data_IF_248507983519
#
_entry.id   IF_248507983519
#
_cell.length_a   1.000
_cell.length_b   1.000
_cell.length_c   1.000
_cell.angle_alpha   90.00
_cell.angle_beta   90.00
_cell.angle_gamma   90.00
#
_symmetry.space_group_name_H-M   'P 1'
#
loop_
_entity.id
_entity.type
_entity.pdbx_description
1 polymer ?
#
# COMPACT_ATOMS: atom_id res chain seq x y z
N UNK A 1 -9.56 15.11 10.50
CA UNK A 1 -8.52 13.76 11.49
C UNK A 1 -9.41 12.68 11.96
N UNK A 2 -11.07 12.85 12.19
CA UNK A 2 -11.65 11.97 12.57
C UNK A 2 -12.30 10.85 11.51
N UNK A 3 -13.01 11.36 9.96
CA UNK A 3 -12.88 10.42 9.27
C UNK A 3 -11.99 8.98 8.98
N UNK A 4 -10.54 10.11 8.59
CA UNK A 4 -9.67 8.93 8.05
C UNK A 4 -9.62 7.89 9.05
N UNK A 5 -9.17 8.16 10.87
CA UNK A 5 -9.21 6.56 11.52
C UNK A 5 -11.11 5.83 11.12
N UNK A 6 -11.52 6.42 11.22
CA UNK A 6 -12.95 5.19 10.64
C UNK A 6 -12.73 4.70 9.92
N UNK A 7 -12.22 5.20 8.78
CA UNK A 7 -12.14 4.44 6.98
C UNK A 7 -11.22 3.43 7.32
N UNK A 8 -9.62 3.65 8.02
CA UNK A 8 -8.94 2.68 8.46
C UNK A 8 -8.71 1.60 9.36
N UNK A 9 -10.18 2.14 10.11
CA UNK A 9 -10.53 0.93 11.16
C UNK A 9 -11.56 -0.44 10.61
N UNK A 10 -12.46 0.43 9.70
CA UNK A 10 -13.13 -0.55 8.60
C UNK A 10 -12.45 -1.38 7.60
N UNK A 11 -11.68 -0.86 6.78
CA UNK A 11 -10.19 -1.31 5.91
C UNK A 11 -9.85 -2.31 6.60
N UNK A 12 -9.13 -1.89 7.69
CA UNK A 12 -8.35 -3.15 9.11
C UNK A 12 -9.34 -4.48 9.67
N UNK A 13 -10.45 -3.92 9.97
CA UNK A 13 -11.43 -4.98 10.45
C UNK A 13 -11.32 -6.17 9.00
N UNK A 14 -11.95 -5.62 7.95
CA UNK A 14 -12.19 -6.19 6.45
C UNK A 14 -10.82 -6.92 6.34
N UNK A 15 -9.96 -6.48 6.09
CA UNK A 15 -8.51 -7.33 5.72
C UNK A 15 -8.00 -8.18 6.93
N UNK A 16 -8.53 -7.95 7.85
CA UNK A 16 -8.14 -8.84 9.42
C UNK A 16 -8.93 -10.30 8.91
N UNK A 17 -10.24 -9.89 9.02
CA UNK A 17 -11.09 -11.13 8.51
C UNK A 17 -11.08 -11.60 7.07
N UNK A 18 -11.00 -11.36 6.00
CA UNK A 18 -10.17 -12.02 4.55
C UNK A 18 -9.20 -12.81 5.37
N UNK A 19 -8.13 -12.20 5.78
CA UNK A 19 -6.82 -13.21 6.01
C UNK A 19 -7.09 -14.36 6.99
N UNK A 20 -8.19 -13.88 7.99
CA UNK A 20 -8.91 -15.60 8.65
C UNK A 20 -9.17 -16.41 7.75
N UNK A 21 -9.42 -16.10 6.64
CA UNK A 21 -10.43 -17.00 5.69
C UNK A 21 -9.09 -17.34 4.86
N UNK A 22 -7.74 -16.71 4.50
CA UNK A 22 -7.10 -17.76 4.13
C UNK A 22 -6.69 -16.56 2.59
N UNK A 23 -7.44 -15.35 2.92
CA UNK A 23 -7.82 -14.19 1.20
C UNK A 23 -6.50 -13.43 1.63
N UNK A 24 -5.90 -13.54 0.73
CA UNK A 24 -4.99 -12.60 0.49
C UNK A 24 -5.51 -11.27 -0.73
N UNK A 25 -6.02 -10.26 -0.18
CA UNK A 25 -6.46 -9.35 -1.66
C UNK A 25 -5.80 -9.37 -2.90
N UNK A 26 -4.59 -9.92 -2.56
CA UNK A 26 -3.99 -9.41 -4.02
C UNK A 26 -3.35 -10.76 -4.43
N UNK A 27 -4.23 -11.84 -4.49
CA UNK A 27 -3.59 -13.41 -4.56
C UNK A 27 -3.22 -13.40 -5.94
N UNK A 28 -4.31 -12.75 -7.01
CA UNK A 28 -3.94 -13.20 -8.30
C UNK A 28 -3.49 -11.68 -9.02
N UNK A 29 -2.86 -11.24 -9.49
CA UNK A 29 -2.43 -10.11 -10.36
C UNK A 29 -1.05 -9.55 -10.71
N UNK A 30 -0.28 -10.57 -11.22
CA UNK A 30 0.74 -10.34 -11.86
C UNK A 30 0.24 -9.88 -13.22
N UNK A 31 -0.61 -9.01 -13.64
CA UNK A 31 -1.49 -7.94 -14.77
C UNK A 31 -0.47 -6.63 -13.56
N UNK A 32 0.14 -6.39 -14.91
CA UNK A 32 0.77 -5.20 -15.18
C UNK A 32 -0.45 -3.93 -15.27
N UNK A 33 -1.47 -3.68 -14.48
CA UNK A 33 -2.06 -2.82 -14.40
C UNK A 33 -2.61 -2.76 -13.17
N UNK A 34 -2.33 -1.79 -12.00
CA UNK A 34 -2.30 -1.58 -10.92
C UNK A 34 -1.49 0.34 -10.43
N UNK A 35 -2.02 0.89 -9.94
CA UNK A 35 -0.87 1.87 -10.00
C UNK A 35 0.19 1.80 -8.99
N UNK A 36 1.32 1.89 -9.88
CA UNK A 36 2.91 1.43 -9.31
C UNK A 36 2.91 1.98 -7.27
N UNK A 37 2.29 2.81 -7.10
CA UNK A 37 2.06 3.81 -5.95
C UNK A 37 1.70 2.58 -4.73
N UNK A 38 1.15 1.76 -5.23
CA UNK A 38 0.29 0.96 -3.94
C UNK A 38 1.34 -0.59 -4.17
N UNK A 39 2.48 -0.61 -4.75
CA UNK A 39 2.58 -1.93 -4.69
C UNK A 39 3.98 -2.07 -3.15
N UNK A 40 3.84 -3.48 -2.51
CA UNK A 40 4.66 -3.30 -1.83
C UNK A 40 5.97 -3.69 -2.28
N UNK A 41 7.44 -3.63 -1.43
CA UNK A 41 9.01 -4.15 -1.84
C UNK A 41 9.22 -5.45 -2.19
N UNK A 42 8.29 -5.87 -1.25
CA UNK A 42 8.25 -7.46 -1.52
C UNK A 42 7.90 -8.19 -3.06
N UNK A 43 6.87 -7.36 -3.47
CA UNK A 43 6.21 -8.13 -4.56
C UNK A 43 7.15 -7.34 -6.06
N UNK A 44 7.85 -6.31 -5.51
CA UNK A 44 8.66 -5.70 -6.21
C UNK A 44 10.07 -6.58 -6.46
N UNK A 45 10.70 -7.61 -5.44
CA UNK A 45 11.50 -8.69 -5.54
C UNK A 45 11.04 -9.90 -5.70
N UNK A 46 9.67 -9.90 -6.19
CA UNK A 46 9.08 -11.14 -6.69
C UNK A 46 9.11 -12.15 -6.01
N UNK A 47 9.21 -11.75 -4.70
CA UNK A 47 8.72 -12.56 -3.62
C UNK A 47 7.16 -12.90 -3.47
N UNK A 48 6.97 -14.27 -2.91
CA UNK A 48 5.27 -14.46 -2.54
C UNK A 48 4.33 -13.59 -2.05
N UNK A 49 3.71 -13.11 -2.64
CA UNK A 49 2.65 -12.08 -2.04
C UNK A 49 1.78 -12.81 -0.87
N UNK A 50 2.24 -12.18 0.77
CA UNK A 50 1.86 -12.54 1.83
C UNK A 50 0.89 -11.03 2.25
N UNK A 51 0.19 -11.77 3.36
CA UNK A 51 -1.06 -10.97 3.67
C UNK A 51 -0.42 -9.60 4.19
N UNK A 52 0.86 -9.51 4.55
CA UNK A 52 1.88 -8.33 4.33
C UNK A 52 1.72 -6.97 3.65
N UNK A 53 1.12 -7.65 2.27
CA UNK A 53 1.41 -6.81 1.34
C UNK A 53 0.02 -5.84 1.11
N UNK A 54 -1.14 -6.64 1.77
CA UNK A 54 -2.24 -5.80 1.72
C UNK A 54 -2.49 -4.85 3.34
N UNK A 55 -1.41 -5.14 4.49
CA UNK A 55 -0.93 -3.46 5.24
C UNK A 55 0.04 -3.27 4.58
N UNK A 56 1.09 -2.96 3.93
CA UNK A 56 1.63 -2.32 2.78
C UNK A 56 0.72 -0.84 2.29
N UNK A 57 -0.08 -1.87 1.12
CA UNK A 57 -0.79 -1.01 0.56
C UNK A 57 -2.06 -0.06 1.24
N UNK A 58 -2.61 -0.46 2.48
CA UNK A 58 -3.60 0.10 3.37
C UNK A 58 -2.32 1.24 3.87
N UNK A 59 -1.39 1.25 4.39
CA UNK A 59 -0.24 2.03 5.09
C UNK A 59 -0.57 3.11 3.95
N UNK A 60 0.01 3.23 2.49
CA UNK A 60 0.36 3.91 1.41
C UNK A 60 -0.78 4.87 1.63
N UNK A 61 -2.30 4.25 1.72
CA UNK A 61 -3.87 4.99 1.24
C UNK A 61 -3.51 5.75 2.60
N UNK A 62 -3.35 5.44 4.12
CA UNK A 62 -3.81 6.45 4.93
C UNK A 62 -2.66 7.66 4.85
N UNK A 63 -1.82 7.09 4.67
CA UNK A 63 -0.66 8.33 4.17
C UNK A 63 -1.29 9.59 3.34
N UNK A 64 -2.08 8.85 1.62
CA UNK A 64 -2.56 9.75 0.95
C UNK A 64 -3.83 10.00 1.62
N UNK A 65 -4.75 10.19 2.67
CA UNK A 65 -5.76 10.13 3.33
C UNK A 65 -5.68 11.11 4.38
N UNK A 66 -4.30 11.45 4.80
CA UNK A 66 -3.97 11.92 5.81
C UNK A 66 -3.30 13.54 5.15
N UNK A 67 -2.24 13.34 4.33
CA UNK A 67 -1.56 14.15 3.23
C UNK A 67 -2.05 14.66 2.09
N UNK A 68 -2.90 13.87 1.50
CA UNK A 68 -3.71 14.17 0.11
C UNK A 68 -2.85 14.00 -1.09
N UNK A 69 -1.65 13.26 -0.81
CA UNK A 69 -0.39 13.24 -1.51
C UNK A 69 0.20 11.73 -1.96
N UNK A 70 0.41 11.34 -2.81
CA UNK A 70 0.93 9.41 -2.84
C UNK A 70 2.16 9.77 -2.06
N UNK A 71 2.60 8.64 -1.09
CA UNK A 71 3.57 8.38 -0.49
C UNK A 71 4.76 8.35 -1.38
N UNK A 72 4.50 7.62 -2.26
CA UNK A 72 5.49 7.14 -3.28
C UNK A 72 5.08 7.82 -4.59
N UNK A 73 6.03 8.96 -4.99
CA UNK A 73 5.67 9.72 -6.52
C UNK A 73 6.77 10.28 -6.66
N UNK A 74 6.95 10.24 -8.45
CA UNK A 74 7.84 10.39 -8.91
C UNK A 74 7.59 10.50 -10.80
N UNK A 75 8.69 10.81 -11.64
CA UNK A 75 8.35 11.15 -13.28
C UNK A 75 8.24 9.82 -13.72
N UNK A 76 8.94 8.43 -13.52
CA UNK A 76 8.47 7.07 -13.81
C UNK A 76 8.33 6.79 -12.66
N UNK A 77 7.70 5.13 -13.27
CA UNK A 77 7.60 3.90 -12.47
C UNK A 77 8.71 3.33 -11.86
N UNK A 78 10.09 3.68 -12.53
CA UNK A 78 11.18 3.19 -11.99
C UNK A 78 11.55 3.58 -10.90
N UNK A 79 11.32 5.26 -10.84
CA UNK A 79 11.69 5.86 -9.73
C UNK A 79 10.89 5.76 -8.77
N UNK A 80 9.55 5.66 -8.47
CA UNK A 80 8.53 5.32 -7.88
C UNK A 80 8.83 3.48 -7.14
N UNK A 81 9.15 2.61 -8.16
CA UNK A 81 9.96 1.60 -7.57
C UNK A 81 11.18 1.75 -6.30
N UNK A 82 11.84 1.80 -7.02
CA UNK A 82 13.23 2.78 -5.88
C UNK A 82 13.12 3.29 -5.02
N UNK A 83 11.69 4.26 -4.71
CA UNK A 83 11.60 4.97 -3.40
C UNK A 83 10.44 3.94 -2.73
N UNK A 84 9.78 2.86 -3.32
CA UNK A 84 8.97 1.81 -2.40
C UNK A 84 10.19 1.24 -1.80
N UNK A 85 11.21 0.63 -2.64
CA UNK A 85 12.36 -0.05 -2.09
C UNK A 85 13.03 0.40 -1.11
N UNK A 86 13.43 1.54 -1.21
CA UNK A 86 13.98 2.17 -0.10
C UNK A 86 13.11 2.89 0.91
N UNK A 87 11.43 2.92 0.88
CA UNK A 87 10.52 3.44 2.36
C UNK A 87 10.80 4.72 1.57
N UNK A 88 11.06 5.30 1.28
CA UNK A 88 11.52 6.59 0.82
C UNK A 88 10.58 8.04 0.54
N UNK A 89 10.26 8.27 1.74
CA UNK A 89 8.73 8.83 1.53
C UNK A 89 8.42 10.11 2.14
N UNK A 90 8.08 11.18 1.93
CA UNK A 90 8.88 12.90 3.29
C UNK A 90 7.21 12.69 4.39
N UNK A 91 7.60 13.06 5.02
CA UNK A 91 6.34 13.18 6.03
C UNK A 91 6.31 15.07 5.62
N UNK A 92 4.86 15.65 5.43
CA UNK A 92 4.73 16.79 5.93
C UNK A 92 4.83 17.33 7.29
N UNK A 93 5.65 18.13 7.17
CA UNK A 93 6.08 18.98 8.56
C UNK A 93 4.50 19.60 8.52
N UNK A 94 3.58 19.62 9.77
CA UNK A 94 2.50 20.65 9.95
C UNK A 94 2.67 22.18 9.69
#
# INVERSE_FOLDING_TARGET
MDATRFYSSEIVSALSHMHSLGIVHRKRLCSFVGTAQYVSPEVLNGEAVQETCDYWALGVIIYQLLTGRHAFHDESEYLIYRRILHASYDIPEE
#
